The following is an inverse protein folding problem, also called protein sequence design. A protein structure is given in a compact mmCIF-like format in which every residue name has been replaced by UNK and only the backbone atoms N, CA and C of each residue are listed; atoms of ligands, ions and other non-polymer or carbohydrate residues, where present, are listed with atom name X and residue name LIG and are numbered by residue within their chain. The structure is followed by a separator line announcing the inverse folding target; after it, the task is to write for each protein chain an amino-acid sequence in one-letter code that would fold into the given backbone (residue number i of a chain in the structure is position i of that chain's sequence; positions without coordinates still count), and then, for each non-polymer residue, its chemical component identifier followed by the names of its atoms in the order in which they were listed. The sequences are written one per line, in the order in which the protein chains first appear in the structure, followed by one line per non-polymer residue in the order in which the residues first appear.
data_IF_105165257829
#
_entry.id   IF_105165257829
#
_cell.length_a   1.000
_cell.length_b   1.000
_cell.length_c   1.000
_cell.angle_alpha   90.00
_cell.angle_beta   90.00
_cell.angle_gamma   90.00
#
_symmetry.space_group_name_H-M   'P 1'
#
loop_
_entity.id
_entity.type
_entity.pdbx_description
1 polymer ?
#
# COMPACT_ATOMS: atom_id res chain seq x y z
N UNK A 1 -9.13 -7.50 -14.81
CA UNK A 1 -8.26 -6.66 -14.44
C UNK A 1 -7.80 -8.15 -13.25
N UNK A 2 -6.34 -8.06 -13.58
CA UNK A 2 -5.47 -8.94 -13.21
C UNK A 2 -4.57 -8.30 -11.72
N UNK A 3 -4.72 -8.42 -11.07
CA UNK A 3 -3.56 -7.19 -9.50
C UNK A 3 -2.72 -8.05 -9.38
N UNK A 4 -1.38 -7.87 -9.65
CA UNK A 4 0.08 -7.67 -8.93
C UNK A 4 -0.15 -8.20 -7.71
N UNK A 5 0.63 -8.68 -7.28
CA UNK A 5 0.98 -9.03 -5.60
C UNK A 5 1.07 -8.32 -4.47
N UNK A 6 1.55 -7.18 -5.11
CA UNK A 6 1.99 -5.43 -3.87
C UNK A 6 0.74 -5.23 -3.78
N UNK A 7 0.01 -4.85 -5.23
CA UNK A 7 -1.39 -4.46 -4.85
C UNK A 7 -2.44 -5.88 -3.94
N UNK A 8 -2.90 -6.80 -3.96
CA UNK A 8 -3.27 -7.59 -3.24
C UNK A 8 -2.90 -7.86 -1.78
N UNK A 9 -1.73 -7.34 -1.55
CA UNK A 9 -1.08 -7.49 -0.30
C UNK A 9 -1.56 -5.91 0.61
N UNK A 10 -1.47 -4.49 -0.45
CA UNK A 10 -2.30 -3.22 0.29
C UNK A 10 -3.81 -3.73 0.13
N UNK A 11 -4.62 -4.30 -0.59
CA UNK A 11 -6.13 -4.76 -0.47
C UNK A 11 -6.04 -5.31 0.75
N UNK A 12 -5.25 -6.04 1.46
CA UNK A 12 -5.78 -7.23 2.75
C UNK A 12 -4.86 -6.29 3.62
N UNK A 13 -3.62 -5.54 3.50
CA UNK A 13 -3.76 -4.47 4.99
C UNK A 13 -5.00 -3.84 5.15
N UNK A 14 -5.57 -2.82 4.52
CA UNK A 14 -6.25 -2.62 4.31
C UNK A 14 -7.79 -2.99 4.68
N UNK A 15 -7.69 -3.96 4.44
CA UNK A 15 -9.13 -4.75 5.01
C UNK A 15 -8.85 -5.37 6.58
N UNK A 16 -7.64 -5.59 6.59
CA UNK A 16 -7.23 -5.83 8.21
C UNK A 16 -7.60 -4.51 8.93
N UNK A 17 -6.90 -3.40 8.39
CA UNK A 17 -7.00 -1.97 9.18
C UNK A 17 -8.62 -1.93 9.03
N UNK A 18 -9.73 -1.87 8.40
CA UNK A 18 -11.04 -1.61 8.20
C UNK A 18 -11.61 -2.96 8.92
N UNK A 19 -10.96 -3.97 9.53
CA UNK A 19 -11.79 -5.00 10.52
C UNK A 19 -11.24 -4.66 11.95
N UNK A 20 -10.14 -3.73 12.09
CA UNK A 20 -9.68 -3.72 13.23
C UNK A 20 -10.88 -2.33 14.47
N UNK A 21 -11.94 -2.56 13.79
CA UNK A 21 -13.07 -1.26 14.06
C UNK A 21 -12.91 -1.07 15.68
N UNK A 22 -12.76 -2.19 15.98
CA UNK A 22 -12.82 -1.97 17.82
C UNK A 22 -11.14 -1.45 18.65
N UNK A 23 -10.49 -2.09 17.77
CA UNK A 23 -9.26 -1.28 18.07
C UNK A 23 -8.44 -0.74 16.70
N UNK A 24 -8.47 0.57 16.22
CA UNK A 24 -8.09 0.67 14.95
C UNK A 24 -6.37 0.56 15.19
N UNK A 25 -5.72 -0.21 14.56
CA UNK A 25 -4.35 -0.24 14.61
C UNK A 25 -3.57 0.86 14.09
N UNK A 26 -3.01 1.86 14.56
CA UNK A 26 -2.52 3.11 14.22
C UNK A 26 -1.26 2.06 13.03
N UNK A 27 -0.66 1.06 13.45
CA UNK A 27 0.49 0.26 12.59
C UNK A 27 -0.08 -0.03 12.01
N UNK A 28 -1.36 -0.79 11.50
CA UNK A 28 -2.30 -1.09 10.07
C UNK A 28 -2.31 0.24 9.54
N UNK A 29 -2.48 1.11 9.94
CA UNK A 29 -2.80 2.35 9.18
C UNK A 29 -1.40 2.67 8.30
N UNK A 30 -0.30 2.34 9.09
CA UNK A 30 1.20 3.27 8.84
C UNK A 30 1.48 2.05 7.68
N UNK A 31 1.35 0.78 7.86
CA UNK A 31 1.73 -0.33 6.89
C UNK A 31 0.71 -0.60 5.70
N UNK A 32 -0.49 0.14 5.25
CA UNK A 32 -0.94 0.63 4.65
C UNK A 32 -0.41 1.39 3.30
N UNK A 33 -0.31 2.82 4.08
CA UNK A 33 0.31 4.06 3.78
C UNK A 33 1.87 3.80 2.98
N UNK A 34 2.63 2.88 4.12
CA UNK A 34 4.02 2.57 3.27
C UNK A 34 3.80 1.92 2.27
N UNK A 35 2.94 0.81 2.09
CA UNK A 35 2.81 -0.01 1.06
C UNK A 35 2.33 0.53 -0.31
N UNK A 36 1.16 1.68 -0.22
CA UNK A 36 1.60 2.22 -1.22
C UNK A 36 2.12 3.71 -1.89
N UNK A 37 3.01 4.22 -0.30
CA UNK A 37 4.43 4.91 -0.55
C UNK A 37 4.99 4.07 -1.84
N UNK A 38 5.50 2.94 -1.32
CA UNK A 38 6.49 2.40 -1.83
C UNK A 38 6.39 1.29 -3.45
N UNK A 39 4.49 1.44 -3.86
CA UNK A 39 4.06 1.53 -5.03
C UNK A 39 4.43 2.93 -5.93
N UNK A 40 4.57 4.42 -5.48
CA UNK A 40 4.14 5.07 -6.35
C UNK A 40 5.34 5.76 -6.19
N UNK A 41 6.67 5.60 -5.20
CA UNK A 41 7.96 5.83 -5.24
C UNK A 41 8.47 5.02 -6.05
N UNK A 42 8.51 3.77 -6.64
CA UNK A 42 8.90 2.69 -7.49
C UNK A 42 8.05 2.96 -8.77
N UNK A 43 7.24 3.86 -9.01
CA UNK A 43 7.34 4.44 -10.32
C UNK A 43 7.62 5.69 -10.56
N UNK A 44 8.17 6.51 -9.40
CA UNK A 44 9.20 8.01 -9.71
C UNK A 44 10.66 7.74 -9.92
N UNK A 45 11.26 6.69 -10.46
CA UNK A 45 12.55 6.40 -10.61
C UNK A 45 12.80 5.85 -12.17
N UNK A 46 11.36 5.95 -12.70
CA UNK A 46 11.69 5.79 -13.88
C UNK A 46 11.03 6.63 -14.72
N UNK A 47 10.59 7.92 -13.70
CA UNK A 47 9.95 9.30 -14.76
C UNK A 47 11.52 9.88 -14.63
N UNK A 48 12.25 10.03 -13.63
CA UNK A 48 13.44 10.71 -13.67
C UNK A 48 15.14 10.34 -14.81
N UNK A 49 15.00 9.39 -15.13
CA UNK A 49 16.04 8.57 -16.43
C UNK A 49 15.58 8.94 -17.61
N UNK A 50 14.11 9.82 -17.64
CA UNK A 50 13.84 9.91 -18.92
C UNK A 50 13.83 11.79 -19.15
N UNK A 51 14.31 12.25 -18.30
CA UNK A 51 14.62 13.69 -18.66
C UNK A 51 16.10 13.97 -18.91
#
# INVERSE_FOLDING_TARGET
MKLTEKEKELIEAIRNFLKSKHNPSIELEFYARELFEKMMDGEEEEEEKEK
#
